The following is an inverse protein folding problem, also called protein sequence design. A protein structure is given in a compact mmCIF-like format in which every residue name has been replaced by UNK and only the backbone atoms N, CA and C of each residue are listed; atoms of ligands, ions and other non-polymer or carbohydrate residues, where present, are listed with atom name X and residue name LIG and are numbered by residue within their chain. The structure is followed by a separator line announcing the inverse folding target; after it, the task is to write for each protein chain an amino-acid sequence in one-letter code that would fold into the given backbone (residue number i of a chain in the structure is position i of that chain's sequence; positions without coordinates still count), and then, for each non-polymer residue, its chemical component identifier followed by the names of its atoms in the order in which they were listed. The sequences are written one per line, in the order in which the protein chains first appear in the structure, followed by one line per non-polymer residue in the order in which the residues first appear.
data_IF_941401910896
#
_entry.id   IF_941401910896
#
_cell.length_a   1.000
_cell.length_b   1.000
_cell.length_c   1.000
_cell.angle_alpha   90.00
_cell.angle_beta   90.00
_cell.angle_gamma   90.00
#
_symmetry.space_group_name_H-M   'P 1'
#
loop_
_entity.id
_entity.type
_entity.pdbx_description
1 polymer ?
#
# COMPACT_ATOMS: atom_id res chain seq x y z
N UNK A 1 -5.40 4.19 10.79
CA UNK A 1 -6.19 4.41 9.13
C UNK A 1 -5.90 6.01 9.14
N UNK A 2 -5.80 6.02 8.18
CA UNK A 2 -5.50 7.46 7.32
C UNK A 2 -7.47 8.01 7.22
N UNK A 3 -7.48 9.49 7.06
CA UNK A 3 -8.68 10.25 6.79
C UNK A 3 -9.43 9.78 5.72
N UNK A 4 -8.59 9.34 4.70
CA UNK A 4 -8.77 9.10 3.35
C UNK A 4 -9.35 7.43 3.41
N UNK A 5 -8.84 6.12 4.06
CA UNK A 5 -9.11 5.24 4.31
C UNK A 5 -10.58 4.86 5.06
N UNK A 6 -10.90 6.00 6.24
CA UNK A 6 -11.63 5.81 7.09
C UNK A 6 -13.29 6.59 6.02
N UNK A 7 -13.04 7.47 5.09
CA UNK A 7 -14.06 8.09 4.61
C UNK A 7 -14.91 6.81 3.21
N UNK A 8 -13.91 6.28 2.50
CA UNK A 8 -14.15 5.24 1.82
C UNK A 8 -14.79 3.87 2.23
N UNK A 9 -14.36 3.44 3.51
CA UNK A 9 -14.75 2.50 4.30
C UNK A 9 -15.69 2.72 5.07
N UNK A 10 -16.17 3.55 4.62
CA UNK A 10 -17.66 4.60 5.76
C UNK A 10 -18.67 4.36 4.73
N UNK A 11 -18.66 4.30 3.57
CA UNK A 11 -19.59 4.25 2.39
C UNK A 11 -19.36 3.01 1.81
N UNK A 12 -18.58 2.23 1.65
CA UNK A 12 -19.05 0.88 0.89
C UNK A 12 -19.12 -0.33 1.90
N UNK A 13 -19.86 -1.33 1.70
CA UNK A 13 -20.15 -2.55 1.99
C UNK A 13 -18.70 -2.89 2.84
N UNK A 14 -19.19 -3.59 4.49
CA UNK A 14 -17.95 -4.04 5.30
C UNK A 14 -17.05 -5.03 4.73
N UNK A 15 -17.94 -6.19 4.03
CA UNK A 15 -17.35 -7.02 2.93
C UNK A 15 -16.51 -6.49 1.90
N UNK A 16 -16.48 -5.42 1.03
CA UNK A 16 -15.42 -4.98 0.15
C UNK A 16 -14.69 -4.35 0.79
N UNK A 17 -15.38 -3.08 2.16
CA UNK A 17 -13.93 -2.90 2.67
C UNK A 17 -12.58 -4.49 3.42
N UNK A 18 -13.47 -5.02 4.02
CA UNK A 18 -12.41 -6.06 4.20
C UNK A 18 -11.56 -6.55 3.36
N UNK A 19 -12.36 -6.52 1.45
CA UNK A 19 -11.64 -7.34 0.53
C UNK A 19 -10.37 -6.20 0.13
N UNK A 20 -10.82 -4.95 0.15
CA UNK A 20 -10.02 -3.44 -0.31
C UNK A 20 -8.74 -3.57 0.63
N UNK A 21 -9.02 -3.70 2.38
CA UNK A 21 -8.04 -3.72 3.21
C UNK A 21 -7.20 -4.93 3.04
N UNK A 22 -7.22 -6.23 2.43
CA UNK A 22 -6.53 -7.00 2.51
C UNK A 22 -5.82 -7.23 0.92
N UNK A 23 -6.60 -6.79 0.02
CA UNK A 23 -5.95 -6.29 -1.50
C UNK A 23 -4.33 -5.05 -1.48
N UNK A 24 -5.03 -4.03 -0.47
CA UNK A 24 -4.15 -3.04 -0.35
C UNK A 24 -2.89 -3.50 0.20
N UNK A 25 -3.18 -4.25 1.35
CA UNK A 25 -1.74 -4.90 2.08
C UNK A 25 -0.95 -5.10 1.55
N UNK A 26 -1.30 -6.24 0.59
CA UNK A 26 -0.36 -6.73 -0.51
C UNK A 26 0.33 -5.99 -1.37
N UNK A 27 0.13 -4.52 -1.24
CA UNK A 27 0.69 -4.18 -2.33
C UNK A 27 1.78 -3.30 -1.38
N UNK A 28 3.00 -3.87 -1.39
CA UNK A 28 4.23 -2.87 -1.08
C UNK A 28 5.16 -1.57 -1.48
N UNK A 29 5.46 -0.93 -0.90
CA UNK A 29 6.43 -0.15 -1.50
C UNK A 29 7.57 -0.07 -0.99
N UNK A 30 8.48 -0.23 -1.50
CA UNK A 30 9.86 -0.55 -0.89
C UNK A 30 10.63 0.71 -1.93
N UNK A 31 11.60 1.32 -0.48
CA UNK A 31 12.76 2.24 -0.60
C UNK A 31 13.86 1.37 -1.44
N UNK A 32 14.32 2.29 -2.49
CA UNK A 32 15.36 1.91 -2.98
C UNK A 32 16.48 2.38 -2.10
N UNK A 33 16.81 3.12 -1.23
CA UNK A 33 17.65 3.53 -0.71
C UNK A 33 18.06 2.84 0.61
N UNK A 34 16.99 2.61 1.78
CA UNK A 34 17.40 1.42 2.81
C UNK A 34 16.54 0.47 2.71
N UNK A 35 15.90 -0.55 1.40
CA UNK A 35 15.66 -1.67 1.00
C UNK A 35 14.20 -1.93 1.90
N UNK A 36 13.76 -0.55 2.87
CA UNK A 36 12.38 -0.94 4.01
C UNK A 36 10.83 -0.73 3.30
N UNK A 37 10.31 -1.91 3.16
CA UNK A 37 9.15 -2.28 3.25
C UNK A 37 7.98 -1.90 4.10
N UNK A 38 6.93 -0.89 3.38
CA UNK A 38 5.52 -1.06 3.82
C UNK A 38 4.75 -1.42 3.39
N UNK A 39 3.58 -1.68 3.36
CA UNK A 39 2.18 -1.96 2.89
C UNK A 39 1.87 -0.59 2.56
N UNK A 40 0.79 -0.30 1.35
CA UNK A 40 0.19 1.01 0.73
C UNK A 40 -0.98 1.10 2.03
N UNK A 41 -1.18 0.11 2.51
CA UNK A 41 -2.55 0.33 3.08
C UNK A 41 -1.81 0.98 4.95
N UNK A 42 -0.65 0.72 5.30
CA UNK A 42 -0.53 1.05 6.21
C UNK A 42 0.00 2.62 6.69
N UNK A 43 0.49 3.04 4.97
CA UNK A 43 0.78 4.55 4.30
C UNK A 43 -0.40 5.31 4.40
N UNK A 44 -1.39 4.64 4.74
CA UNK A 44 -2.70 5.36 5.04
C UNK A 44 -3.44 5.42 3.18
N UNK A 45 -2.90 4.58 2.03
CA UNK A 45 -3.41 4.25 0.85
C UNK A 45 -4.35 3.31 0.50
N UNK A 46 -5.06 2.97 -0.78
CA UNK A 46 -5.80 2.26 -0.28
C UNK A 46 -5.38 1.77 -2.28
N UNK A 47 -5.03 0.52 -2.59
CA UNK A 47 -4.69 0.06 -3.97
C UNK A 47 -5.26 -1.70 -4.06
N UNK A 48 -6.91 -1.44 -4.86
CA UNK A 48 -7.52 -2.45 -4.13
C UNK A 48 -7.78 -2.89 -6.05
N UNK A 49 -7.54 -4.55 -6.30
CA UNK A 49 -7.76 -4.36 -8.17
C UNK A 49 -6.95 -4.04 -9.04
N UNK A 50 -5.64 -3.04 -8.22
CA UNK A 50 -4.86 -3.07 -9.09
C UNK A 50 -3.78 -3.81 -10.00
N UNK A 51 -3.26 -3.32 -11.20
CA UNK A 51 -2.15 -3.94 -11.55
C UNK A 51 -1.02 -2.67 -12.02
N UNK A 52 -0.03 -3.44 -12.26
CA UNK A 52 1.54 -2.99 -12.63
C UNK A 52 2.50 -2.54 -11.30
N UNK A 53 3.86 -1.85 -11.74
CA UNK A 53 4.68 -1.92 -10.56
C UNK A 53 4.88 -0.30 -10.97
N UNK A 54 4.32 0.23 -10.69
CA UNK A 54 4.78 2.06 -11.03
C UNK A 54 6.02 2.33 -10.06
N UNK A 55 6.18 3.42 -9.97
CA UNK A 55 6.94 4.33 -9.10
C UNK A 55 6.73 5.27 -8.51
N UNK A 56 7.11 5.61 -7.52
CA UNK A 56 6.25 7.02 -6.63
C UNK A 56 7.57 7.28 -5.80
N UNK A 57 7.73 8.51 -6.02
CA UNK A 57 8.40 9.94 -5.44
C UNK A 57 7.88 10.08 -4.10
N UNK A 58 8.70 9.43 -2.81
CA UNK A 58 8.22 9.96 -2.00
C UNK A 58 9.14 9.72 -0.99
N UNK A 59 9.00 10.55 0.49
CA UNK A 59 9.90 10.25 1.84
C UNK A 59 9.84 9.16 2.15
N UNK A 60 10.49 8.55 2.42
CA UNK A 60 10.96 6.97 3.05
C UNK A 60 10.31 7.46 4.98
N UNK A 61 10.03 6.72 5.32
CA UNK A 61 9.33 6.35 7.05
C UNK A 61 10.53 6.11 7.64
N UNK A 62 11.48 5.05 7.26
CA UNK A 62 12.30 4.54 8.01
C UNK A 62 13.80 5.47 7.72
N UNK A 63 13.94 5.82 6.46
CA UNK A 63 15.57 6.72 6.45
C UNK A 63 15.10 8.01 6.09
N UNK A 64 13.99 8.61 6.36
CA UNK A 64 13.86 10.04 5.89
C UNK A 64 13.87 10.76 4.19
N UNK A 65 15.01 9.90 3.53
CA UNK A 65 15.08 10.72 2.59
C UNK A 65 14.05 10.12 1.14
N UNK A 66 14.08 11.28 0.77
CA UNK A 66 12.73 11.31 -0.73
C UNK A 66 13.28 10.29 -1.78
N UNK A 67 13.14 9.19 -2.12
CA UNK A 67 13.48 8.43 -3.20
C UNK A 67 12.57 8.18 -4.18
N UNK A 68 13.14 7.35 -5.52
CA UNK A 68 11.81 6.58 -6.11
C UNK A 68 11.87 5.33 -5.04
N UNK A 69 10.51 5.19 -4.76
CA UNK A 69 10.08 3.98 -4.35
C UNK A 69 9.17 2.34 -5.21
N UNK A 70 9.73 1.65 -5.36
CA UNK A 70 9.11 0.46 -6.13
C UNK A 70 8.04 0.24 -5.33
N UNK A 71 6.42 0.20 -6.27
CA UNK A 71 5.83 -0.25 -6.07
C UNK A 71 5.56 -1.72 -6.47
N UNK A 72 5.29 -2.78 -5.66
CA UNK A 72 4.66 -4.35 -6.16
C UNK A 72 3.57 -4.98 -5.28
N UNK A 73 3.25 -5.77 -6.06
CA UNK A 73 2.02 -6.95 -5.19
C UNK A 73 3.15 -7.95 -4.96
N UNK A 74 2.56 -7.95 -3.38
CA UNK A 74 3.36 -9.53 -2.39
C UNK A 74 2.31 -10.26 -3.37
N UNK A 75 3.26 -11.33 -4.02
CA UNK A 75 2.34 -12.86 -4.21
C UNK A 75 1.80 -13.31 -2.68
N UNK A 76 1.23 -14.07 -2.55
CA UNK A 76 0.56 -14.80 -1.48
C UNK A 76 0.69 -16.22 -1.76
N UNK A 77 1.97 -16.65 -1.20
CA UNK A 77 2.43 -17.93 -0.93
C UNK A 77 1.34 -18.87 -1.19
N UNK A 78 1.31 -19.47 -2.49
CA UNK A 78 0.36 -20.79 -2.75
C UNK A 78 0.29 -21.55 -1.43
N UNK A 79 -0.67 -22.07 -1.34
CA UNK A 79 -0.55 -22.74 -0.51
C UNK A 79 -0.71 -24.16 -0.71
#
# INVERSE_FOLDING_TARGET
MSFMQRFILAIVPKSLGEAMERDSRRWVLQCQACQHEVSIWDIGGIRYCAYGNPRKLRRCPACGRVTWQRVYKREEPAA
#
